data_IF_906837634538
#
_entry.id   IF_906837634538
#
_cell.length_a   1.000
_cell.length_b   1.000
_cell.length_c   1.000
_cell.angle_alpha   90.00
_cell.angle_beta   90.00
_cell.angle_gamma   90.00
#
_symmetry.space_group_name_H-M   'P 1'
#
loop_
_entity.id
_entity.type
_entity.pdbx_description
1 polymer ?
#
# COMPACT_ATOMS: atom_id res chain seq x y z
N UNK A 1 9.52 -15.68 10.24
CA UNK A 1 9.19 -15.02 9.06
C UNK A 1 8.29 -13.48 9.80
N UNK A 2 7.37 -14.13 10.49
CA UNK A 2 6.74 -13.45 10.89
C UNK A 2 7.16 -11.61 11.49
N UNK A 3 8.44 -12.00 12.18
CA UNK A 3 8.53 -10.74 13.28
C UNK A 3 9.22 -9.63 11.46
N UNK A 4 10.02 -9.99 10.51
CA UNK A 4 10.14 -9.36 9.39
C UNK A 4 9.17 -8.63 8.70
N UNK A 5 7.91 -9.15 8.85
CA UNK A 5 6.72 -8.80 7.81
C UNK A 5 6.30 -7.72 8.86
N UNK A 6 5.92 -8.22 10.03
CA UNK A 6 5.30 -7.20 10.77
C UNK A 6 6.12 -5.37 11.05
N UNK A 7 7.63 -5.72 10.99
CA UNK A 7 8.92 -3.92 10.61
C UNK A 7 7.98 -3.26 9.35
N UNK A 8 8.27 -4.49 8.61
CA UNK A 8 8.17 -3.95 6.81
C UNK A 8 6.63 -2.84 6.76
N UNK A 9 5.83 -3.93 7.67
CA UNK A 9 4.16 -3.59 7.49
C UNK A 9 4.25 -2.28 8.45
N UNK A 10 5.25 -1.72 9.52
CA UNK A 10 4.64 -1.03 10.21
C UNK A 10 5.52 0.36 9.97
N UNK A 11 6.50 0.24 9.38
CA UNK A 11 7.28 1.13 8.32
C UNK A 11 6.37 1.34 7.51
N UNK A 12 6.86 0.35 5.88
CA UNK A 12 5.99 1.23 5.33
C UNK A 12 4.24 1.83 5.76
N UNK A 13 3.61 1.19 6.62
CA UNK A 13 2.33 1.81 6.86
C UNK A 13 2.02 3.06 7.56
N UNK A 14 3.46 3.73 8.17
CA UNK A 14 3.72 4.79 8.79
C UNK A 14 4.05 5.49 7.71
N UNK A 15 4.94 5.33 6.45
CA UNK A 15 5.49 6.04 5.34
C UNK A 15 4.46 6.83 4.30
N UNK A 16 3.39 5.58 4.41
CA UNK A 16 2.02 5.35 3.26
C UNK A 16 1.27 6.67 4.22
N UNK A 17 0.61 6.09 5.61
CA UNK A 17 0.09 7.20 6.13
C UNK A 17 0.52 8.58 6.04
N UNK A 18 1.85 8.79 6.18
CA UNK A 18 2.51 10.02 6.96
C UNK A 18 2.30 10.93 5.24
N UNK A 19 2.63 10.28 4.41
CA UNK A 19 2.31 10.54 2.61
C UNK A 19 1.28 10.93 2.69
N UNK A 20 -0.14 10.30 2.90
CA UNK A 20 -1.66 10.58 3.02
C UNK A 20 -1.57 11.75 3.45
N UNK A 21 -1.59 11.78 4.82
CA UNK A 21 -1.84 13.07 5.94
C UNK A 21 -1.32 14.03 5.24
N UNK A 22 0.11 14.48 4.30
CA UNK A 22 1.06 14.98 4.07
C UNK A 22 -0.08 15.78 2.47
N UNK A 23 -0.35 14.86 2.09
CA UNK A 23 -0.91 15.19 0.57
C UNK A 23 -2.59 15.39 1.32
N UNK A 24 -3.21 15.09 1.92
CA UNK A 24 -4.41 15.76 2.16
C UNK A 24 -4.34 17.30 2.90
N UNK A 25 -3.33 17.17 3.72
CA UNK A 25 -2.81 18.80 3.88
C UNK A 25 -3.03 19.78 3.10
N UNK A 26 -1.81 19.25 2.00
CA UNK A 26 -1.77 20.29 0.55
C UNK A 26 -2.77 20.35 0.01
N UNK A 27 -3.77 19.87 -0.51
CA UNK A 27 -4.89 19.75 -0.82
C UNK A 27 -6.35 20.47 0.03
N UNK A 28 -5.84 21.03 1.12
CA UNK A 28 -6.53 21.71 2.20
C UNK A 28 -7.53 21.01 2.80
N UNK A 29 -7.59 19.39 3.27
CA UNK A 29 -8.39 18.58 3.54
C UNK A 29 -7.24 18.75 5.11
N UNK A 30 -8.22 17.68 5.61
CA UNK A 30 -8.17 17.29 7.59
C UNK A 30 -7.58 16.08 7.97
N UNK A 31 -6.70 16.17 8.93
CA UNK A 31 -6.16 14.41 9.24
C UNK A 31 -7.55 13.05 9.54
N UNK A 32 -8.46 14.12 10.31
CA UNK A 32 -9.78 13.07 10.86
C UNK A 32 -10.33 13.08 9.43
N UNK A 33 -10.66 14.03 8.90
CA UNK A 33 -11.05 13.68 7.56
C UNK A 33 -11.16 12.28 6.66
N UNK A 34 -9.49 12.91 6.54
CA UNK A 34 -8.80 11.37 5.63
C UNK A 34 -9.23 9.69 6.60
N UNK A 35 -8.65 9.93 7.47
CA UNK A 35 -8.74 8.61 8.30
C UNK A 35 -10.28 8.10 8.20
N UNK A 36 -11.35 8.96 8.78
CA UNK A 36 -12.52 8.41 8.55
C UNK A 36 -13.26 8.13 6.80
N UNK A 37 -12.68 8.86 5.98
CA UNK A 37 -12.81 8.43 4.86
C UNK A 37 -12.03 7.58 4.66
N UNK A 38 -11.34 6.90 4.84
CA UNK A 38 -10.59 5.35 4.98
C UNK A 38 -11.48 4.62 5.47
N UNK A 39 -11.41 4.56 6.89
CA UNK A 39 -12.75 3.66 7.68
C UNK A 39 -13.89 3.87 6.37
N UNK A 40 -14.28 4.85 6.03
CA UNK A 40 -16.12 4.55 5.27
C UNK A 40 -15.73 4.11 3.93
N UNK A 41 -14.59 3.74 3.62
CA UNK A 41 -14.17 2.68 2.36
C UNK A 41 -14.83 0.90 2.47
N UNK A 42 -14.14 0.27 3.22
CA UNK A 42 -14.84 -0.60 3.95
C UNK A 42 -16.39 -0.80 4.88
N UNK A 43 -16.27 0.30 5.87
CA UNK A 43 -17.57 -0.05 6.81
C UNK A 43 -18.66 1.08 5.98
N UNK A 44 -18.50 1.79 5.17
CA UNK A 44 -19.91 2.57 4.52
C UNK A 44 -19.82 3.99 5.48
N UNK A 45 -20.41 4.80 4.56
CA UNK A 45 -20.63 6.11 4.47
C UNK A 45 -21.36 6.76 5.99
N UNK A 46 -21.82 5.88 6.83
CA UNK A 46 -21.92 6.27 8.47
C UNK A 46 -20.52 6.05 9.01
N UNK A 47 -19.57 5.66 8.82
CA UNK A 47 -18.25 5.73 9.43
C UNK A 47 -17.44 7.27 9.22
N UNK A 48 -18.40 7.89 8.49
CA UNK A 48 -17.91 9.00 8.47
C UNK A 48 -18.17 10.24 9.35
N UNK A 49 -19.09 9.82 9.90
CA UNK A 49 -20.20 10.73 11.19
C UNK A 49 -19.16 9.76 12.40
N UNK A 50 -18.62 9.27 12.54
CA UNK A 50 -18.07 8.76 13.73
C UNK A 50 -16.99 9.11 14.36
N UNK A 51 -17.06 10.33 14.24
CA UNK A 51 -16.07 11.09 14.94
C UNK A 51 -14.40 10.44 15.73
N UNK A 52 -14.73 10.52 16.47
CA UNK A 52 -13.31 10.00 17.28
C UNK A 52 -13.47 8.29 17.00
N UNK A 53 -14.25 7.51 16.91
CA UNK A 53 -14.67 5.77 16.44
C UNK A 53 -13.92 5.92 14.82
N UNK A 54 -14.39 6.70 13.96
CA UNK A 54 -14.54 6.45 12.92
C UNK A 54 -12.44 6.87 11.98
N UNK A 55 -11.76 7.83 13.50
CA UNK A 55 -10.56 8.17 13.00
C UNK A 55 -9.50 6.64 13.31
N UNK A 56 -9.95 6.19 14.84
CA UNK A 56 -9.12 4.88 15.05
C UNK A 56 -9.62 3.66 14.05
N UNK A 57 -10.48 3.60 13.70
CA UNK A 57 -11.20 2.63 12.84
C UNK A 57 -10.63 2.87 11.25
N UNK A 58 -10.85 3.99 11.23
CA UNK A 58 -9.68 4.47 9.69
C UNK A 58 -7.95 3.86 9.86
N UNK A 59 -7.31 4.18 11.13
CA UNK A 59 -6.05 4.18 11.00
C UNK A 59 -5.95 2.77 10.98
N UNK A 60 -6.82 1.78 11.94
CA UNK A 60 -6.87 0.55 11.37
C UNK A 60 -7.07 -0.20 10.55
N UNK A 61 -8.17 -0.05 9.54
CA UNK A 61 -8.19 -0.15 8.34
C UNK A 61 -6.89 -0.02 7.37
N UNK A 62 -6.10 1.17 7.42
CA UNK A 62 -5.08 1.66 6.97
C UNK A 62 -4.17 0.70 6.72
N UNK A 63 -3.73 0.01 8.25
CA UNK A 63 -2.46 -0.77 8.65
C UNK A 63 -3.18 -2.12 7.75
N UNK A 64 -4.19 -2.64 7.95
CA UNK A 64 -4.81 -3.73 7.77
C UNK A 64 -4.77 -4.04 6.05
N UNK A 65 -5.08 -2.77 5.42
CA UNK A 65 -4.59 -2.80 3.81
C UNK A 65 -3.04 -2.80 3.67
N UNK A 66 -2.43 -2.24 4.45
CA UNK A 66 -1.11 -1.91 3.82
C UNK A 66 -0.78 -3.24 4.24
N UNK A 67 -0.67 -3.94 5.33
CA UNK A 67 0.04 -5.10 5.56
C UNK A 67 -1.02 -6.51 4.61
N UNK A 68 -2.08 -6.17 4.15
CA UNK A 68 -2.81 -7.40 3.25
C UNK A 68 -1.78 -7.00 1.82
N UNK A 69 -1.43 -6.02 1.37
CA UNK A 69 -0.60 -5.36 0.06
C UNK A 69 0.70 -5.76 0.33
N UNK A 70 1.70 -5.87 1.03
CA UNK A 70 2.70 -6.49 1.70
C UNK A 70 2.68 -7.93 1.70
N UNK A 71 1.78 -8.37 2.23
CA UNK A 71 1.74 -10.14 2.63
C UNK A 71 1.01 -10.38 0.78
N UNK A 72 0.48 -9.89 -0.06
CA UNK A 72 -0.04 -10.26 -0.85
C UNK A 72 1.39 -10.07 -2.13
N UNK A 73 2.33 -8.95 -2.07
CA UNK A 73 3.26 -8.72 -2.67
C UNK A 73 4.38 -9.77 -2.60
N UNK A 74 4.59 -10.50 -1.02
CA UNK A 74 5.28 -11.32 -0.57
C UNK A 74 5.23 -12.49 -1.17
N UNK A 75 4.11 -13.18 -1.40
CA UNK A 75 3.24 -14.22 -2.11
C UNK A 75 3.79 -13.85 -3.29
N UNK A 76 3.57 -12.74 -4.21
CA UNK A 76 3.64 -13.29 -5.81
C UNK A 76 5.35 -13.22 -5.50
N UNK A 77 5.87 -12.25 -4.92
CA UNK A 77 6.85 -12.73 -5.26
C UNK A 77 7.62 -14.00 -4.87
N UNK A 78 7.34 -15.14 -4.27
CA UNK A 78 7.66 -16.13 -3.92
C UNK A 78 6.62 -17.33 -4.60
N UNK A 79 5.81 -17.00 -5.66
CA UNK A 79 4.94 -17.77 -6.27
C UNK A 79 5.13 -17.22 -7.14
N UNK A 80 5.42 -16.43 -8.20
CA UNK A 80 5.65 -15.68 -9.44
C UNK A 80 7.13 -15.79 -10.12
N UNK A 81 7.43 -15.32 -11.44
CA UNK A 81 8.23 -15.01 -11.81
C UNK A 81 8.54 -13.28 -11.56
N UNK A 82 7.97 -12.98 -10.80
CA UNK A 82 8.26 -11.46 -10.22
C UNK A 82 9.51 -11.69 -9.02
N UNK A 83 9.43 -12.47 -8.51
CA UNK A 83 10.56 -13.09 -7.26
C UNK A 83 12.03 -12.74 -8.38
N UNK A 84 11.95 -12.98 -9.50
CA UNK A 84 13.41 -13.58 -10.74
C UNK A 84 13.60 -12.72 -11.31
N UNK A 85 12.84 -11.52 -11.40
CA UNK A 85 12.86 -10.11 -12.46
C UNK A 85 13.63 -9.02 -11.40
N UNK A 86 14.19 -8.03 -11.88
CA UNK A 86 14.39 -7.15 -11.38
C UNK A 86 13.09 -6.38 -10.22
N UNK A 87 13.76 -6.04 -9.20
CA UNK A 87 13.20 -6.23 -8.03
C UNK A 87 12.71 -4.24 -8.26
N UNK A 88 12.83 -3.33 -9.13
CA UNK A 88 12.90 -2.00 -9.44
C UNK A 88 11.36 -2.21 -10.59
N UNK A 89 11.45 -3.51 -11.72
CA UNK A 89 10.60 -3.52 -12.48
C UNK A 89 9.19 -4.42 -11.79
N UNK A 90 9.64 -5.25 -11.11
CA UNK A 90 8.29 -5.86 -10.19
C UNK A 90 7.50 -4.93 -9.12
N UNK A 91 8.77 -4.39 -8.41
CA UNK A 91 8.14 -3.03 -7.87
C UNK A 91 7.09 -2.44 -8.52
N UNK A 92 7.60 -1.38 -9.39
CA UNK A 92 6.96 -0.62 -10.37
C UNK A 92 5.45 -1.48 -11.20
N UNK A 93 5.57 -2.67 -11.31
CA UNK A 93 4.24 -3.04 -12.28
C UNK A 93 3.24 -3.62 -11.05
N UNK A 94 3.92 -4.09 -9.80
CA UNK A 94 3.00 -4.24 -8.71
C UNK A 94 2.21 -3.33 -8.17
N UNK A 95 3.06 -2.30 -7.56
CA UNK A 95 2.68 -0.83 -7.42
C UNK A 95 1.63 0.22 -8.49
N UNK A 96 1.88 -0.32 -9.58
CA UNK A 96 0.73 -0.05 -10.88
C UNK A 96 -0.25 -0.25 -10.78
N UNK A 97 -0.53 -2.17 -10.47
CA UNK A 97 -1.74 -2.89 -10.66
C UNK A 97 -2.65 -2.59 -9.05
N UNK A 98 -1.60 -2.47 -8.02
CA UNK A 98 -2.69 -1.96 -6.72
C UNK A 98 -2.88 -0.68 -6.78
N UNK A 99 -2.52 0.27 -7.81
CA UNK A 99 -3.05 1.26 -8.13
C UNK A 99 -4.40 1.31 -9.21
N UNK A 100 -4.44 0.25 -9.83
CA UNK A 100 -5.20 -0.08 -10.73
C UNK A 100 -6.42 -0.52 -10.23
N UNK A 101 -6.12 -1.37 -9.02
CA UNK A 101 -7.62 -2.06 -8.27
C UNK A 101 -7.68 -0.96 -7.29
N UNK A 102 -7.22 -0.36 -6.56
CA UNK A 102 -7.56 0.70 -5.86
C UNK A 102 -8.28 2.01 -6.24
N UNK A 103 -8.02 2.83 -7.29
CA UNK A 103 -8.26 3.61 -8.42
C UNK A 103 -9.27 3.48 -9.35
N UNK A 104 -8.78 2.30 -9.80
CA UNK A 104 -9.93 1.41 -10.76
C UNK A 104 -11.11 0.94 -10.56
N UNK A 105 -11.35 -0.21 -10.00
CA UNK A 105 -12.27 -0.73 -8.79
C UNK A 105 -12.61 -0.08 -8.02
N UNK A 106 -11.97 0.06 -6.57
CA UNK A 106 -12.65 0.13 -5.56
C UNK A 106 -13.24 1.48 -5.36
N UNK A 107 -12.48 2.56 -6.01
CA UNK A 107 -12.87 4.08 -6.07
C UNK A 107 -14.32 4.05 -6.48
N UNK A 108 -14.33 3.76 -8.05
CA UNK A 108 -15.29 4.08 -8.67
C UNK A 108 -16.61 3.21 -8.21
N UNK A 109 -16.23 1.81 -7.68
CA UNK A 109 -17.28 0.75 -7.22
C UNK A 109 -18.12 1.34 -5.57
N UNK A 110 -17.37 2.51 -5.20
CA UNK A 110 -17.50 2.18 -3.85
C UNK A 110 -17.93 4.12 -3.58
N UNK A 111 -17.29 5.14 -4.17
CA UNK A 111 -17.66 6.32 -4.35
C UNK A 111 -18.24 6.94 -5.67
N UNK A 112 -18.44 6.25 -6.71
CA UNK A 112 -18.45 6.27 -8.14
C UNK A 112 -17.61 7.66 -8.39
N UNK A 113 -17.02 7.79 -7.84
CA UNK A 113 -15.85 8.72 -8.82
C UNK A 113 -15.70 8.37 -10.00
N UNK A 114 -15.04 9.09 -11.22
CA UNK A 114 -15.24 9.20 -12.75
C UNK A 114 -13.15 8.29 -12.50
N UNK A 115 -13.49 7.28 -13.15
CA UNK A 115 -12.10 6.97 -13.64
C UNK A 115 -11.82 6.92 -14.91
N UNK A 116 -10.67 7.68 -15.38
CA UNK A 116 -9.81 8.30 -14.50
C UNK A 116 -9.77 9.80 -13.95
N UNK A 117 -9.33 10.08 -12.85
CA UNK A 117 -9.60 11.25 -12.02
C UNK A 117 -9.31 12.08 -13.10
N UNK A 118 -10.33 12.96 -13.59
CA UNK A 118 -10.46 14.46 -14.18
C UNK A 118 -8.91 15.63 -14.12
N UNK A 119 -8.21 15.37 -12.66
CA UNK A 119 -6.89 15.93 -11.66
C UNK A 119 -5.87 15.15 -11.86
N UNK A 120 -5.28 15.02 -12.94
CA UNK A 120 -3.75 14.47 -13.47
C UNK A 120 -2.86 14.69 -12.00
N UNK A 121 -2.94 15.44 -11.30
CA UNK A 121 -2.33 15.98 -9.83
C UNK A 121 -2.62 14.69 -8.93
N UNK A 122 -3.85 14.69 -8.41
CA UNK A 122 -4.36 13.66 -7.92
C UNK A 122 -3.95 12.17 -7.80
N UNK A 123 -4.07 11.58 -9.86
CA UNK A 123 -3.48 10.77 -9.92
C UNK A 123 -2.02 10.81 -9.93
N UNK A 124 -1.35 11.02 -10.01
CA UNK A 124 0.20 11.16 -9.56
C UNK A 124 0.56 10.74 -8.18
N UNK A 125 -0.01 11.54 -7.38
CA UNK A 125 0.26 11.76 -5.99
C UNK A 125 -0.32 10.40 -5.34
N UNK A 126 -1.74 9.89 -5.91
CA UNK A 126 -2.24 8.20 -5.62
C UNK A 126 -0.99 7.59 -5.86
N UNK A 127 -0.24 7.66 -7.01
CA UNK A 127 0.48 6.47 -7.69
C UNK A 127 1.86 6.41 -7.04
N UNK A 128 2.55 7.35 -6.37
CA UNK A 128 3.52 7.88 -5.61
C UNK A 128 3.57 6.41 -4.12
N UNK A 129 2.70 6.20 -3.07
CA UNK A 129 2.72 5.54 -2.40
C UNK A 129 2.55 4.12 -2.52
N UNK A 130 2.00 4.01 -3.92
CA UNK A 130 1.66 2.60 -4.17
C UNK A 130 2.76 1.94 -5.01
N UNK A 131 3.98 2.74 -5.77
CA UNK A 131 4.80 2.10 -6.38
C UNK A 131 5.57 2.54 -5.71
N UNK A 132 6.11 3.78 -4.70
CA UNK A 132 7.65 3.65 -4.32
C UNK A 132 7.70 3.31 -2.58
N UNK A 133 6.56 3.25 -1.71
CA UNK A 133 6.27 2.98 -0.55
C UNK A 133 5.71 1.42 -0.03
N UNK A 134 5.12 0.91 -1.04
CA UNK A 134 4.95 -0.30 -1.20
C UNK A 134 5.47 -1.51 -2.27
N UNK A 135 4.96 -1.15 -3.18
CA UNK A 135 5.70 -2.01 -4.28
C UNK A 135 7.54 -2.10 -4.18
N UNK A 136 8.01 -1.30 -4.49
CA UNK A 136 9.46 -0.84 -4.32
C UNK A 136 9.66 -2.32 -2.85
N UNK A 137 10.30 -1.56 -1.58
CA UNK A 137 10.46 -2.09 -0.76
C UNK A 137 10.30 -3.86 -0.50
N UNK A 138 8.54 -3.65 -1.09
CA UNK A 138 8.74 -5.07 -0.77
C UNK A 138 9.65 -6.31 -1.56
N UNK A 139 9.60 -6.05 -2.59
CA UNK A 139 10.66 -6.99 -3.57
C UNK A 139 11.76 -6.76 -3.09
N UNK A 140 12.45 -5.23 -3.35
CA UNK A 140 13.58 -5.20 -2.50
C UNK A 140 14.21 -6.35 -1.53
N UNK A 141 13.16 -6.32 -0.68
CA UNK A 141 13.60 -7.10 0.81
C UNK A 141 13.61 -8.96 -0.03
N UNK A 142 12.30 -9.02 -0.24
CA UNK A 142 11.77 -10.45 -1.01
C UNK A 142 13.33 -10.75 -1.96
N UNK A 143 13.99 -10.04 -2.46
CA UNK A 143 15.44 -10.61 -3.40
C UNK A 143 16.35 -10.48 -2.43
N UNK A 144 16.75 -10.10 -1.72
CA UNK A 144 17.53 -9.95 -0.46
C UNK A 144 17.36 -10.94 0.31
N UNK A 145 16.23 -11.65 0.57
CA UNK A 145 16.32 -12.58 0.42
C UNK A 145 16.35 -13.89 0.15
N UNK A 146 16.37 -13.74 -1.00
CA UNK A 146 16.29 -15.19 -1.53
C UNK A 146 18.10 -14.95 -1.93
N UNK A 147 18.97 -13.85 -2.11
CA UNK A 147 20.20 -13.80 -2.44
C UNK A 147 20.93 -14.48 -1.05
N UNK A 148 20.81 -14.13 0.17
CA UNK A 148 20.64 -14.65 1.21
C UNK A 148 20.62 -15.92 1.89
N UNK A 149 19.76 -16.79 1.12
CA UNK A 149 19.50 -18.28 1.44
C UNK A 149 20.48 -18.39 0.23
N UNK A 150 20.55 -18.16 -0.85
CA UNK A 150 22.01 -18.68 -1.76
C UNK A 150 23.36 -18.78 -1.25
N UNK A 151 23.69 -17.26 -0.54
CA UNK A 151 24.62 -17.46 0.03
C UNK A 151 24.95 -18.40 1.09
N UNK A 152 24.25 -18.99 1.77
CA UNK A 152 23.93 -19.66 3.04
C UNK A 152 24.26 -21.09 2.56
N UNK A 153 23.74 -21.69 1.22
CA UNK A 153 24.10 -23.55 0.94
C UNK A 153 25.17 -22.90 0.37
N UNK A 154 25.93 -21.84 -0.84
CA UNK A 154 27.23 -22.04 -0.86
C UNK A 154 28.64 -22.01 -0.12
N UNK A 155 28.38 -22.05 1.19
CA UNK A 155 28.96 -21.91 2.15
C UNK A 155 28.90 -23.41 3.03
N UNK A 156 27.93 -23.93 3.26
CA UNK A 156 27.56 -25.41 3.60
C UNK A 156 28.25 -26.44 2.62
N UNK A 157 28.22 -26.38 1.03
CA UNK A 157 29.34 -26.80 0.33
C UNK A 157 30.67 -26.65 0.48
#
# INVERSE_FOLDING_TARGET
MTGLWLRITALCGLAVLGYNLLAAKFAGGNAGATLTMIAAGPLGDAARDWAPGGVVLGLLVHFALTAAMIGGGLVLARLTILGEIAPWKAGTFYGLALYMAMYGLVLPWRFGVPFPNPDRLSLFIGLVPHVLLVGLPVFYMAKRKVLQANSADLRSS
#
